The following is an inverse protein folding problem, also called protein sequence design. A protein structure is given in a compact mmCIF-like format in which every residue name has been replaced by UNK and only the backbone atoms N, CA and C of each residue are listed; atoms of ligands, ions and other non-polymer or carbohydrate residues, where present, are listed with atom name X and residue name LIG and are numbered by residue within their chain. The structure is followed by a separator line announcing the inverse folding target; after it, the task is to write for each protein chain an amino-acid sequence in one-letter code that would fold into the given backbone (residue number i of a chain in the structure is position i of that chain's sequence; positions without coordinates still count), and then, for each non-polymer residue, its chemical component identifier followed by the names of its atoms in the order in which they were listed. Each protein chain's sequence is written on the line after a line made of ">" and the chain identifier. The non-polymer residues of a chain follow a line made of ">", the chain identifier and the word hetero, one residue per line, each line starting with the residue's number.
data_IF_591957608350
#
_entry.id   IF_591957608350
#
_cell.length_a   1.000
_cell.length_b   1.000
_cell.length_c   1.000
_cell.angle_alpha   90.00
_cell.angle_beta   90.00
_cell.angle_gamma   90.00
#
_symmetry.space_group_name_H-M   'P 1'
#
loop_
_entity.id
_entity.type
_entity.pdbx_description
1 polymer ?
#
# COMPACT_ATOMS: atom_id res chain seq x y z
N UNK A 1 22.55 5.99 8.16
CA UNK A 1 21.02 5.57 8.49
C UNK A 1 21.25 3.83 8.40
N UNK A 2 20.90 3.03 9.68
CA UNK A 2 20.80 1.71 9.60
C UNK A 2 19.73 1.12 8.82
N UNK A 3 19.93 -0.42 8.64
CA UNK A 3 18.54 -0.56 7.49
C UNK A 3 17.38 -0.87 8.18
N UNK A 4 16.99 -0.95 9.55
CA UNK A 4 16.03 -0.56 10.46
C UNK A 4 15.34 0.86 10.17
N UNK A 5 15.83 1.41 10.36
CA UNK A 5 15.99 2.95 10.36
C UNK A 5 15.08 3.05 8.82
N UNK A 6 15.90 2.67 7.64
CA UNK A 6 15.58 2.94 6.36
C UNK A 6 14.41 2.25 6.19
N UNK A 7 14.10 1.03 6.72
CA UNK A 7 13.39 0.51 6.60
C UNK A 7 11.58 1.60 7.26
N UNK A 8 12.01 1.58 8.24
CA UNK A 8 10.83 2.91 9.08
C UNK A 8 10.46 4.40 8.19
N UNK A 9 11.85 4.62 7.54
CA UNK A 9 11.50 6.19 6.43
C UNK A 9 10.70 5.79 5.72
N UNK A 10 10.91 4.42 5.11
CA UNK A 10 10.03 3.94 3.57
C UNK A 10 10.65 4.82 2.53
N UNK A 11 9.78 4.69 0.89
CA UNK A 11 9.84 5.70 0.12
C UNK A 11 9.09 6.57 0.18
N UNK A 12 9.69 7.69 -0.36
CA UNK A 12 9.07 8.81 -0.51
C UNK A 12 7.28 9.27 -0.95
N UNK A 13 6.44 9.28 -0.37
CA UNK A 13 5.29 9.45 -0.80
C UNK A 13 4.27 11.11 -0.83
N UNK A 14 4.61 11.17 -2.48
CA UNK A 14 3.79 12.66 -2.44
C UNK A 14 2.12 12.72 -2.45
N UNK A 15 1.47 11.68 -2.41
CA UNK A 15 0.19 11.22 -2.62
C UNK A 15 -0.16 12.88 -3.77
N UNK A 16 0.16 12.53 -4.69
CA UNK A 16 -0.11 14.03 -5.65
C UNK A 16 -2.26 13.75 -6.50
N UNK A 17 -2.20 12.26 -6.76
CA UNK A 17 -3.77 11.96 -6.63
C UNK A 17 -4.98 12.30 -6.00
N UNK A 18 -4.12 12.48 -4.46
CA UNK A 18 -5.01 12.45 -3.28
C UNK A 18 -5.44 13.82 -3.07
N UNK A 19 -4.23 14.38 -3.75
CA UNK A 19 -4.44 16.12 -3.46
C UNK A 19 -4.95 16.91 -4.01
N UNK A 20 -4.97 16.41 -5.84
CA UNK A 20 -5.67 16.71 -6.74
C UNK A 20 -6.76 16.66 -7.12
N UNK A 21 -7.53 15.31 -6.71
CA UNK A 21 -8.95 14.96 -7.50
C UNK A 21 -9.52 14.67 -5.63
N UNK A 22 -11.30 14.99 -6.09
CA UNK A 22 -12.26 14.42 -5.00
C UNK A 22 -11.85 13.18 -4.14
N UNK A 23 -11.82 13.22 -2.72
CA UNK A 23 -11.43 12.13 -1.49
C UNK A 23 -12.62 12.06 -0.99
N UNK A 24 -13.31 11.17 -0.59
CA UNK A 24 -14.19 10.71 -0.07
C UNK A 24 -13.58 10.54 1.59
N UNK A 25 -14.07 10.98 2.98
CA UNK A 25 -13.77 10.44 3.49
C UNK A 25 -14.89 9.59 4.44
N UNK A 26 -15.73 8.91 4.13
CA UNK A 26 -16.58 8.46 4.72
C UNK A 26 -16.20 6.96 5.92
N UNK A 27 -17.10 6.49 5.98
CA UNK A 27 -16.88 4.56 6.83
C UNK A 27 -15.71 3.92 5.87
N UNK A 28 -14.55 3.16 6.80
CA UNK A 28 -13.81 2.09 5.76
C UNK A 28 -14.82 0.70 5.83
N UNK A 29 -15.79 1.11 4.75
CA UNK A 29 -16.75 -0.42 4.31
C UNK A 29 -16.85 -0.17 2.79
N UNK A 30 -17.17 -1.60 2.30
CA UNK A 30 -18.10 -1.42 1.21
C UNK A 30 -19.80 -0.65 0.72
N UNK A 31 -19.10 0.14 -0.15
CA UNK A 31 -20.32 1.38 -0.28
C UNK A 31 -20.51 1.61 -1.53
N UNK A 32 -21.45 2.66 -1.78
CA UNK A 32 -21.15 3.36 -2.97
C UNK A 32 -20.94 4.38 -2.59
N UNK A 33 -19.87 5.33 -3.71
CA UNK A 33 -19.06 6.40 -3.30
C UNK A 33 -19.20 7.10 -3.90
N UNK A 34 -20.26 8.52 -4.09
CA UNK A 34 -20.83 9.26 -4.92
C UNK A 34 -19.93 10.72 -4.97
N UNK A 35 -19.66 11.56 -6.08
CA UNK A 35 -18.49 12.52 -6.30
C UNK A 35 -17.49 12.40 -5.70
N UNK A 36 -16.83 11.19 -5.21
CA UNK A 36 -15.44 10.99 -4.97
C UNK A 36 -14.69 10.00 -6.06
N UNK A 37 -13.09 10.27 -6.91
CA UNK A 37 -12.56 9.40 -7.01
C UNK A 37 -11.76 8.43 -6.29
N UNK A 38 -11.41 8.93 -4.72
CA UNK A 38 -10.64 7.92 -4.07
C UNK A 38 -11.40 8.35 -2.78
N UNK A 39 -11.38 7.08 -2.30
CA UNK A 39 -11.59 6.94 -0.42
C UNK A 39 -10.67 6.54 -0.01
N UNK A 40 -10.48 7.60 1.29
CA UNK A 40 -9.60 6.90 2.43
C UNK A 40 -9.69 5.55 3.46
N UNK A 41 -8.96 4.46 3.00
CA UNK A 41 -9.06 3.23 3.66
C UNK A 41 -8.26 2.87 4.58
N UNK A 42 -8.35 1.93 5.35
CA UNK A 42 -7.12 1.16 6.24
C UNK A 42 -7.07 0.14 5.57
N UNK A 43 -5.68 -0.80 6.16
CA UNK A 43 -5.60 -2.23 5.80
C UNK A 43 -6.24 -3.01 6.93
N UNK A 44 -6.84 -4.11 6.46
CA UNK A 44 -7.13 -5.23 7.48
C UNK A 44 -5.67 -5.79 8.11
N UNK A 45 -5.06 -6.08 9.17
CA UNK A 45 -3.56 -6.69 8.86
C UNK A 45 -3.47 -8.18 8.85
N UNK A 46 -2.49 -8.95 8.19
CA UNK A 46 -2.98 -10.47 7.97
C UNK A 46 -2.43 -11.17 9.20
N UNK A 47 -2.43 -12.34 9.73
CA UNK A 47 -1.82 -13.00 10.66
C UNK A 47 -0.09 -13.63 10.06
N UNK A 48 0.90 -13.59 10.65
CA UNK A 48 1.86 -13.55 10.67
C UNK A 48 2.46 -13.76 9.22
N UNK A 49 2.43 -12.64 8.65
CA UNK A 49 2.72 -12.07 7.46
C UNK A 49 4.70 -12.62 6.93
N UNK A 50 4.98 -13.34 5.77
CA UNK A 50 6.41 -13.56 5.89
C UNK A 50 6.53 -13.17 4.29
N UNK A 51 7.95 -12.98 3.63
CA UNK A 51 7.96 -12.56 2.17
C UNK A 51 8.25 -13.90 1.64
N UNK A 52 7.46 -14.23 0.75
CA UNK A 52 7.82 -15.35 -0.39
C UNK A 52 8.52 -15.29 -0.76
N UNK A 53 9.12 -14.31 -2.39
CA UNK A 53 9.92 -14.28 -2.83
C UNK A 53 9.71 -12.46 -3.67
N UNK A 54 10.56 -11.97 -3.74
CA UNK A 54 11.09 -10.49 -3.61
C UNK A 54 11.69 -10.21 -5.17
N UNK A 55 11.21 -9.55 -5.85
CA UNK A 55 12.72 -8.88 -7.36
C UNK A 55 13.06 -7.86 -6.51
N UNK A 56 14.51 -8.15 -6.81
CA UNK A 56 15.88 -7.04 -6.67
C UNK A 56 15.38 -5.16 -7.06
N UNK A 57 15.14 -5.93 -8.81
CA UNK A 57 14.98 -4.26 -9.48
C UNK A 57 13.64 -3.63 -8.87
N UNK A 58 12.74 -4.29 -8.44
CA UNK A 58 11.73 -3.66 -7.92
C UNK A 58 11.61 -3.01 -7.23
N UNK A 59 12.68 -3.21 -5.67
CA UNK A 59 13.28 -2.17 -4.98
C UNK A 59 14.36 -1.26 -5.34
N UNK A 60 14.75 -1.40 -6.35
CA UNK A 60 16.20 -0.11 -6.79
C UNK A 60 15.17 0.51 -7.10
N UNK A 61 13.53 0.25 -7.46
CA UNK A 61 13.20 1.37 -8.30
C UNK A 61 12.12 2.15 -6.93
N UNK A 62 12.33 1.56 -6.11
CA UNK A 62 11.95 2.12 -4.57
C UNK A 62 12.85 3.16 -4.17
N UNK A 63 14.08 2.74 -4.14
CA UNK A 63 15.26 3.14 -3.56
C UNK A 63 15.30 2.66 -2.25
N UNK A 64 15.11 1.38 -2.69
CA UNK A 64 14.82 0.69 -1.22
C UNK A 64 16.37 -0.19 -0.66
N UNK A 65 16.90 -0.49 -0.41
CA UNK A 65 18.31 -1.54 -0.44
C UNK A 65 17.76 -2.97 -0.38
N UNK A 66 18.98 -3.47 -0.92
CA UNK A 66 18.10 -4.89 -1.45
C UNK A 66 18.33 -6.45 -0.29
N UNK A 67 19.43 -5.58 0.85
CA UNK A 67 19.95 -6.10 2.30
C UNK A 67 18.59 -6.46 2.55
N UNK A 68 17.32 -5.73 2.17
CA UNK A 68 16.33 -5.85 3.09
C UNK A 68 15.58 -7.07 3.23
N UNK A 69 15.59 -7.65 1.27
CA UNK A 69 14.83 -8.58 1.13
C UNK A 69 15.19 -10.25 1.85
N UNK A 70 16.11 -10.31 2.46
CA UNK A 70 16.86 -11.24 3.51
C UNK A 70 17.17 -10.85 5.31
N UNK A 71 16.75 -11.92 5.23
CA UNK A 71 17.36 -11.55 7.06
C UNK A 71 18.77 -11.10 6.98
N UNK A 72 18.85 -10.10 7.77
CA UNK A 72 20.19 -9.73 8.00
C UNK A 72 21.10 -9.80 9.56
N UNK A 73 22.04 -10.76 9.64
CA UNK A 73 22.87 -10.75 10.90
C UNK A 73 22.73 -9.85 11.45
N UNK A 74 23.43 -8.94 10.68
CA UNK A 74 24.09 -7.41 11.85
C UNK A 74 22.69 -6.86 12.40
N UNK A 75 21.32 -6.60 11.15
CA UNK A 75 20.58 -6.14 11.66
C UNK A 75 19.11 -7.07 11.52
N UNK A 76 18.80 -8.29 12.50
CA UNK A 76 17.81 -9.18 12.78
C UNK A 76 16.54 -8.73 12.35
N UNK A 77 16.29 -7.13 12.66
CA UNK A 77 14.63 -6.75 12.58
C UNK A 77 14.76 -6.25 11.61
N UNK A 78 14.96 -5.93 10.57
CA UNK A 78 14.91 -5.12 9.45
C UNK A 78 13.94 -5.57 8.54
N UNK A 79 14.46 -6.99 8.07
CA UNK A 79 13.43 -7.65 7.23
C UNK A 79 12.06 -8.23 7.80
N UNK A 80 11.86 -8.42 9.25
CA UNK A 80 10.73 -8.95 9.56
C UNK A 80 9.65 -7.81 9.75
N UNK A 81 10.57 -6.16 9.61
CA UNK A 81 9.78 -4.70 9.92
C UNK A 81 9.42 -4.38 8.57
N UNK A 82 9.87 -4.83 7.40
CA UNK A 82 9.86 -4.82 6.07
C UNK A 82 8.43 -5.31 5.73
N UNK A 83 8.40 -6.53 6.08
CA UNK A 83 7.42 -7.51 5.93
C UNK A 83 5.77 -7.51 6.45
N UNK A 84 5.91 -6.28 7.64
CA UNK A 84 4.98 -5.57 7.71
C UNK A 84 4.48 -4.81 7.49
N UNK A 85 5.05 -3.76 7.21
CA UNK A 85 4.76 -2.49 5.70
C UNK A 85 4.12 -3.36 4.18
N UNK A 86 5.17 -4.43 3.97
CA UNK A 86 4.59 -4.78 2.69
C UNK A 86 3.30 -5.74 2.89
N UNK A 87 2.76 -6.23 4.00
CA UNK A 87 1.83 -7.07 4.30
C UNK A 87 0.09 -6.10 4.72
N UNK A 88 0.57 -4.70 4.43
CA UNK A 88 -0.30 -3.66 5.12
C UNK A 88 -0.33 -3.75 6.92
N UNK A 89 0.45 -4.51 7.35
CA UNK A 89 0.35 -4.27 8.76
C UNK A 89 0.61 -2.96 9.74
N UNK A 90 1.39 -2.22 9.01
CA UNK A 90 1.94 -0.77 9.28
C UNK A 90 1.60 -0.28 7.88
N UNK A 91 2.02 1.14 8.07
CA UNK A 91 1.70 2.11 7.27
C UNK A 91 3.18 3.01 7.28
N UNK A 92 3.87 3.22 5.96
CA UNK A 92 4.60 3.99 6.06
C UNK A 92 4.72 5.17 6.57
N UNK A 93 5.31 6.13 6.91
CA UNK A 93 5.06 7.61 7.64
C UNK A 93 4.40 8.38 6.11
N UNK A 94 4.20 9.07 5.91
CA UNK A 94 3.52 9.86 4.57
C UNK A 94 2.80 9.08 3.77
N UNK A 95 2.54 8.14 3.72
CA UNK A 95 1.82 7.08 2.77
C UNK A 95 -0.07 6.98 2.85
N UNK A 96 -0.79 7.65 2.62
CA UNK A 96 -2.24 7.80 2.56
C UNK A 96 -2.57 6.69 1.58
N UNK A 97 -3.34 5.52 2.68
CA UNK A 97 -4.01 4.53 1.82
C UNK A 97 -5.41 4.83 1.32
N UNK A 98 -5.44 4.53 -0.14
CA UNK A 98 -6.80 4.49 -0.64
C UNK A 98 -7.31 4.11 -1.54
N UNK A 99 -8.45 3.50 -1.95
CA UNK A 99 -9.17 2.80 -2.54
C UNK A 99 -9.52 3.66 -3.72
N UNK A 100 -9.62 3.35 -5.13
CA UNK A 100 -9.85 3.85 -6.46
C UNK A 100 -11.54 3.73 -6.72
N UNK A 101 -12.05 4.31 -6.98
CA UNK A 101 -13.51 4.74 -7.39
C UNK A 101 -13.99 4.66 -8.93
N UNK A 102 -14.10 3.69 -9.73
CA UNK A 102 -14.10 3.64 -11.06
C UNK A 102 -15.06 2.45 -11.43
N UNK A 103 -15.33 2.70 -12.85
CA UNK A 103 -16.64 2.11 -13.08
C UNK A 103 -16.45 1.09 -14.75
N UNK A 104 -17.32 0.68 -15.38
CA UNK A 104 -16.62 -0.15 -16.51
C UNK A 104 -17.68 -1.36 -17.06
N UNK A 105 -17.46 -1.85 -17.92
CA UNK A 105 -18.52 -2.61 -18.88
C UNK A 105 -17.59 -3.85 -18.73
N UNK A 106 -18.87 -5.11 -18.06
CA UNK A 106 -17.80 -5.81 -17.11
C UNK A 106 -19.17 -7.09 -18.79
N UNK A 107 -18.35 -8.05 -19.44
CA UNK A 107 -19.03 -8.57 -20.59
C UNK A 107 -20.15 -8.29 -21.16
N UNK A 108 -19.72 -7.07 -21.80
CA UNK A 108 -20.34 -6.30 -22.72
C UNK A 108 -21.77 -5.34 -21.86
N UNK A 109 -21.79 -5.69 -20.99
CA UNK A 109 -22.99 -4.58 -20.21
C UNK A 109 -22.24 -3.69 -18.95
N UNK A 110 -22.53 -2.33 -19.08
CA UNK A 110 -22.44 -1.36 -17.97
C UNK A 110 -23.09 -1.96 -17.01
N UNK A 111 -21.73 -2.32 -15.46
CA UNK A 111 -21.81 -2.60 -14.67
C UNK A 111 -22.19 -1.75 -13.33
N UNK A 112 -21.88 -0.52 -13.70
CA UNK A 112 -22.25 0.90 -12.51
C UNK A 112 -20.71 0.68 -11.87
N UNK A 113 -20.71 1.40 -10.55
CA UNK A 113 -19.69 1.80 -9.58
C UNK A 113 -19.27 0.54 -9.51
N UNK A 114 -17.35 0.11 -9.59
CA UNK A 114 -16.62 -1.08 -9.46
C UNK A 114 -15.93 -0.03 -8.17
N UNK A 115 -14.74 -0.57 -8.34
CA UNK A 115 -13.21 0.40 -7.39
C UNK A 115 -12.55 -1.02 -7.12
N UNK A 116 -11.49 -0.51 -6.38
CA UNK A 116 -10.37 -1.32 -5.70
C UNK A 116 -11.19 -1.90 -4.72
N UNK A 117 -11.64 -2.92 -5.06
CA UNK A 117 -12.40 -3.65 -3.19
C UNK A 117 -11.60 -4.81 -2.55
N UNK A 118 -10.34 -4.96 -3.46
CA UNK A 118 -9.54 -5.85 -2.13
C UNK A 118 -8.18 -5.14 -2.13
N UNK A 119 -7.96 -4.38 -2.78
CA UNK A 119 -6.63 -3.57 -2.58
C UNK A 119 -6.52 -1.86 -2.25
N UNK A 120 -5.34 -1.57 -1.82
CA UNK A 120 -5.50 -0.36 -2.26
C UNK A 120 -3.45 0.15 -1.88
#
# INVERSE_FOLDING_TARGET
>A
MNLLDTVRKGPNFENSALRALPVDHGENRVRSVPNAVFVRVQPTPVQSPRMVLASHEAFELLELPKELIKQNPQCPNAHNELVLYLAGNKIWPGSEPSAHCYCGHQFGSFVGQLGDGAVM
#
